data_IF_179396286413
#
_entry.id   IF_179396286413
#
_cell.length_a   1.000
_cell.length_b   1.000
_cell.length_c   1.000
_cell.angle_alpha   90.00
_cell.angle_beta   90.00
_cell.angle_gamma   90.00
#
_symmetry.space_group_name_H-M   'P 1'
#
loop_
_entity.id
_entity.type
_entity.pdbx_description
1 polymer ?
#
# COMPACT_ATOMS: atom_id res chain seq x y z
N UNK A 1 -26.50 -36.50 21.65
CA UNK A 1 -25.01 -35.95 22.17
C UNK A 1 -24.67 -35.13 21.39
N UNK A 2 -25.54 -33.67 21.15
CA UNK A 2 -24.95 -32.53 20.39
C UNK A 2 -23.36 -32.39 20.89
N UNK A 3 -22.78 -32.29 19.48
CA UNK A 3 -21.78 -32.15 19.16
C UNK A 3 -21.49 -31.11 17.86
N UNK A 4 -21.65 -29.79 18.35
CA UNK A 4 -21.56 -28.60 17.72
C UNK A 4 -20.78 -27.76 17.44
N UNK A 5 -19.52 -28.60 16.87
CA UNK A 5 -18.19 -27.62 16.82
C UNK A 5 -18.37 -26.87 15.63
N UNK A 6 -18.72 -25.58 16.26
CA UNK A 6 -18.22 -24.27 15.41
C UNK A 6 -16.85 -23.77 15.37
N UNK A 7 -15.85 -24.15 14.58
CA UNK A 7 -14.85 -23.92 14.71
C UNK A 7 -15.20 -22.46 13.85
N UNK A 8 -14.81 -21.52 14.83
CA UNK A 8 -14.87 -19.98 14.25
C UNK A 8 -13.64 -19.91 13.65
N UNK A 9 -13.36 -19.69 11.90
CA UNK A 9 -12.42 -19.05 11.72
C UNK A 9 -12.52 -17.86 11.54
N UNK A 10 -11.73 -17.14 12.33
CA UNK A 10 -12.12 -15.60 12.68
C UNK A 10 -10.95 -14.96 11.50
N UNK A 11 -11.78 -14.67 10.17
CA UNK A 11 -10.65 -14.17 9.29
C UNK A 11 -10.42 -12.81 9.65
N UNK A 12 -9.21 -11.97 9.79
CA UNK A 12 -9.32 -10.99 10.76
C UNK A 12 -9.81 -9.80 8.78
N UNK A 13 -11.04 -9.04 9.47
CA UNK A 13 -11.70 -8.44 8.29
C UNK A 13 -11.02 -7.29 8.44
N UNK A 14 -9.76 -6.89 7.86
CA UNK A 14 -9.02 -6.17 7.45
C UNK A 14 -9.97 -5.22 6.65
N UNK A 15 -10.64 -4.09 7.44
CA UNK A 15 -11.26 -2.71 6.88
C UNK A 15 -10.55 -2.02 5.93
N UNK A 16 -10.56 -1.99 4.90
CA UNK A 16 -9.74 -1.29 4.13
C UNK A 16 -10.78 -0.06 3.87
N UNK A 17 -10.37 0.96 4.37
CA UNK A 17 -11.31 2.49 3.90
C UNK A 17 -10.72 2.84 2.18
N UNK A 18 -11.76 2.09 1.53
CA UNK A 18 -11.75 2.17 -0.53
C UNK A 18 -11.92 3.76 0.14
N UNK A 19 -11.16 4.66 -0.01
CA UNK A 19 -10.88 5.92 -1.12
C UNK A 19 -10.73 5.47 -2.06
N UNK A 20 -11.52 5.38 -3.23
CA UNK A 20 -11.56 5.14 -4.49
C UNK A 20 -10.55 5.20 -5.20
N UNK A 21 -9.58 4.60 -5.39
CA UNK A 21 -8.41 4.63 -6.32
C UNK A 21 -9.13 5.57 -7.86
N UNK A 22 -8.56 6.46 -8.07
CA UNK A 22 -9.04 6.86 -9.43
C UNK A 22 -8.10 6.10 -10.46
N UNK A 23 -8.80 4.87 -10.74
CA UNK A 23 -7.39 4.43 -11.68
C UNK A 23 -7.20 4.72 -13.33
N UNK A 24 -8.13 5.85 -13.61
CA UNK A 24 -7.74 6.65 -14.77
C UNK A 24 -6.57 7.07 -14.91
N UNK A 25 -6.18 8.09 -13.50
CA UNK A 25 -5.13 8.88 -12.78
C UNK A 25 -3.71 7.65 -13.17
N UNK A 26 -3.85 6.73 -13.32
CA UNK A 26 -2.86 5.68 -13.14
C UNK A 26 -1.90 5.17 -14.38
N UNK A 27 -0.61 5.61 -13.92
CA UNK A 27 0.00 4.68 -15.46
C UNK A 27 0.22 2.88 -15.07
N UNK A 28 -0.52 2.68 -14.89
CA UNK A 28 -0.18 1.14 -15.02
C UNK A 28 -0.65 0.20 -16.22
N UNK A 29 -0.77 0.93 -17.19
CA UNK A 29 -1.37 -0.31 -18.07
C UNK A 29 -2.50 -0.52 -17.91
N UNK A 30 -2.45 -2.20 -18.43
CA UNK A 30 -4.02 -2.70 -17.98
C UNK A 30 -4.35 -3.28 -16.63
N UNK A 31 -3.46 -3.11 -15.65
CA UNK A 31 -3.52 -3.47 -14.10
C UNK A 31 -4.07 -2.45 -13.49
N UNK A 32 -5.58 -3.42 -13.29
CA UNK A 32 -6.11 -2.49 -11.88
C UNK A 32 -6.31 -2.57 -10.25
N UNK A 33 -6.08 -1.64 -9.09
CA UNK A 33 -5.00 -2.19 -8.04
C UNK A 33 -6.61 -2.31 -7.26
N UNK A 34 -6.16 -3.52 -6.76
CA UNK A 34 -7.32 -4.33 -5.66
C UNK A 34 -6.31 -4.10 -4.67
N UNK A 35 -6.92 -4.79 -3.41
CA UNK A 35 -6.30 -5.21 -2.16
C UNK A 35 -5.93 -6.66 -2.27
N UNK A 36 -6.36 -7.09 -2.99
CA UNK A 36 -5.09 -8.66 -3.12
C UNK A 36 -4.02 -8.09 -4.72
N UNK A 37 -3.73 -7.24 -4.91
CA UNK A 37 -2.54 -6.82 -5.36
C UNK A 37 -1.16 -6.57 -5.05
N UNK A 38 -0.71 -7.65 -5.24
CA UNK A 38 1.33 -7.91 -5.24
C UNK A 38 2.36 -6.84 -5.90
N UNK A 39 3.20 -6.47 -4.82
CA UNK A 39 3.87 -5.93 -5.17
C UNK A 39 4.66 -6.29 -6.57
N UNK A 40 4.70 -7.18 -7.01
CA UNK A 40 5.61 -6.95 -8.00
C UNK A 40 4.86 -7.10 -9.39
N UNK A 41 3.31 -7.15 -8.97
CA UNK A 41 2.13 -6.97 -9.99
C UNK A 41 2.11 -5.70 -10.85
N UNK A 42 2.54 -4.76 -9.01
CA UNK A 42 2.56 -2.97 -9.76
C UNK A 42 4.23 -3.17 -10.01
N UNK A 43 5.10 -3.50 -9.86
CA UNK A 43 6.59 -3.16 -10.25
C UNK A 43 6.12 -3.76 -11.83
N UNK A 44 6.03 -4.38 -12.18
CA UNK A 44 5.76 -5.49 -13.95
C UNK A 44 5.18 -4.67 -14.77
N UNK A 45 3.75 -3.72 -14.36
CA UNK A 45 2.81 -3.13 -14.59
C UNK A 45 2.56 -1.58 -14.60
N UNK A 46 3.42 -0.44 -13.44
CA UNK A 46 3.01 0.29 -13.22
C UNK A 46 4.51 1.26 -13.56
N UNK A 47 4.18 2.78 -14.11
CA UNK A 47 5.82 3.77 -14.27
C UNK A 47 5.77 4.10 -13.04
N UNK A 48 6.90 3.42 -12.06
CA UNK A 48 7.10 3.47 -10.32
C UNK A 48 8.20 5.26 -10.96
N UNK A 49 7.83 6.08 -9.61
CA UNK A 49 8.48 6.96 -9.31
C UNK A 49 9.83 6.84 -7.93
N UNK A 50 9.48 6.08 -7.06
CA UNK A 50 10.21 5.81 -6.32
C UNK A 50 9.68 4.53 -5.31
N UNK A 51 10.93 3.67 -4.92
CA UNK A 51 9.69 2.55 -3.78
C UNK A 51 11.08 2.71 -2.50
N UNK A 52 10.45 2.74 -1.07
CA UNK A 52 11.22 2.42 -0.40
C UNK A 52 10.75 1.81 0.92
N UNK A 53 11.07 0.81 2.20
CA UNK A 53 10.80 1.13 3.34
C UNK A 53 10.30 2.12 4.25
N UNK A 54 9.22 2.07 5.09
CA UNK A 54 9.14 2.91 5.97
C UNK A 54 10.06 2.64 7.01
N UNK A 55 11.25 3.45 7.26
CA UNK A 55 11.98 3.15 8.59
C UNK A 55 11.34 3.85 9.65
N UNK A 56 11.66 3.27 10.96
CA UNK A 56 11.79 4.23 12.53
C UNK A 56 12.28 5.06 12.10
N UNK A 57 11.57 6.02 12.30
CA UNK A 57 12.76 7.16 12.92
C UNK A 57 13.45 7.04 13.83
N UNK A 58 14.73 6.59 13.93
CA UNK A 58 15.27 6.29 14.71
C UNK A 58 16.38 7.85 15.22
N UNK A 59 15.50 8.11 16.26
CA UNK A 59 16.04 9.83 17.24
C UNK A 59 17.36 9.74 16.84
N UNK A 60 17.92 11.11 15.87
CA UNK A 60 18.23 11.63 15.91
C UNK A 60 18.29 13.16 15.27
N UNK A 61 18.26 14.09 16.34
CA UNK A 61 18.11 16.01 16.22
C UNK A 61 16.58 15.98 15.73
N UNK A 62 16.27 16.61 16.99
CA UNK A 62 14.48 17.18 17.12
C UNK A 62 14.56 18.23 16.54
N UNK A 63 13.82 18.26 15.15
CA UNK A 63 13.70 19.69 14.26
C UNK A 63 12.92 19.11 13.02
N UNK A 64 12.57 18.26 12.27
CA UNK A 64 12.27 18.79 10.99
C UNK A 64 11.41 17.28 10.54
N UNK A 65 10.45 16.73 11.41
CA UNK A 65 9.92 15.81 11.18
C UNK A 65 8.83 15.18 12.43
N UNK A 66 7.44 16.31 11.89
CA UNK A 66 6.23 16.03 12.29
C UNK A 66 5.46 14.86 11.74
N UNK A 67 5.92 14.12 11.13
CA UNK A 67 5.42 12.96 10.36
C UNK A 67 6.14 11.43 11.54
N UNK A 68 5.64 11.28 12.27
CA UNK A 68 6.14 9.71 12.98
C UNK A 68 5.22 8.87 11.99
N UNK A 69 5.94 7.66 11.16
CA UNK A 69 5.56 7.32 10.23
C UNK A 69 4.38 6.43 10.84
N UNK A 70 3.02 6.89 10.36
CA UNK A 70 2.03 5.87 11.58
C UNK A 70 2.25 4.45 11.50
N UNK A 71 2.64 3.77 10.35
CA UNK A 71 2.88 2.22 9.74
C UNK A 71 4.41 2.00 9.51
N UNK A 72 5.31 1.96 10.86
CA UNK A 72 6.55 1.82 10.68
C UNK A 72 6.47 -0.04 9.86
N UNK A 73 7.17 -0.39 8.81
CA UNK A 73 7.39 -1.36 8.53
C UNK A 73 6.71 -1.69 7.36
N UNK A 74 5.95 -0.72 6.90
CA UNK A 74 5.38 -0.95 5.49
C UNK A 74 6.26 -0.17 4.23
N UNK A 75 5.94 -1.06 3.16
CA UNK A 75 6.95 -0.61 1.72
C UNK A 75 5.96 0.00 0.94
N UNK A 76 6.19 1.54 0.98
CA UNK A 76 5.77 2.36 0.29
C UNK A 76 6.12 2.23 -1.35
N UNK A 77 5.29 2.54 -2.75
CA UNK A 77 5.54 2.39 -3.61
C UNK A 77 4.77 3.87 -4.01
N UNK A 78 5.56 5.08 -4.73
CA UNK A 78 4.63 5.82 -5.52
C UNK A 78 4.99 5.87 -7.06
N UNK A 79 3.57 6.14 -7.31
CA UNK A 79 2.82 6.01 -8.70
C UNK A 79 2.46 6.90 -9.52
N UNK A 80 3.39 7.53 -10.81
CA UNK A 80 3.48 8.21 -11.65
C UNK A 80 1.80 8.47 -11.73
N UNK A 81 0.95 9.83 -11.60
CA UNK A 81 -0.24 9.91 -12.41
C UNK A 81 -0.14 9.95 -13.64
N UNK A 82 -1.51 10.16 -14.07
CA UNK A 82 -1.76 10.92 -15.67
C UNK A 82 -1.72 12.03 -15.68
N UNK A 83 -2.45 12.75 -14.96
CA UNK A 83 -2.56 14.21 -14.53
C UNK A 83 -1.29 14.45 -14.32
N UNK A 84 -0.88 15.63 -15.18
CA UNK A 84 0.24 16.60 -15.17
C UNK A 84 -0.01 17.60 -13.71
N UNK A 85 -0.63 17.59 -13.08
CA UNK A 85 -0.86 18.61 -12.13
C UNK A 85 0.15 18.81 -11.01
N UNK A 86 1.76 19.26 -10.86
CA UNK A 86 2.66 18.84 -10.29
C UNK A 86 2.34 18.34 -8.81
N UNK A 87 2.49 16.72 -8.49
CA UNK A 87 2.86 16.33 -7.30
C UNK A 87 1.71 15.32 -6.77
N UNK A 88 0.71 15.34 -7.94
CA UNK A 88 -0.28 14.32 -7.71
C UNK A 88 0.82 12.84 -7.93
N UNK A 89 1.15 11.85 -6.43
CA UNK A 89 1.64 11.02 -6.30
C UNK A 89 0.59 10.38 -5.72
N UNK A 90 0.30 8.71 -6.70
CA UNK A 90 -0.26 7.70 -5.84
C UNK A 90 0.54 6.85 -4.82
N UNK A 91 0.29 7.02 -3.69
CA UNK A 91 1.51 6.05 -3.05
C UNK A 91 0.59 4.82 -2.85
N UNK A 92 1.10 3.93 -2.56
CA UNK A 92 0.48 2.30 -2.45
C UNK A 92 1.63 1.83 -1.21
N UNK A 93 0.79 1.38 -0.56
CA UNK A 93 1.55 0.83 0.95
C UNK A 93 1.63 -0.74 1.28
N UNK A 94 2.52 -1.30 0.85
CA UNK A 94 2.81 -3.08 1.34
C UNK A 94 3.12 -3.20 2.25
N UNK A 95 2.94 -4.67 2.42
CA UNK A 95 3.23 -5.18 3.83
C UNK A 95 4.64 -5.39 4.25
N UNK A 96 5.43 -5.70 3.02
CA UNK A 96 7.06 -5.62 3.24
C UNK A 96 7.50 -5.22 1.77
N UNK A 97 8.67 -5.64 1.17
CA UNK A 97 9.69 -5.41 0.13
C UNK A 97 9.35 -7.06 -0.74
N UNK A 98 8.88 -7.66 0.25
CA UNK A 98 8.66 -8.92 -0.38
C UNK A 98 7.62 -8.75 -2.11
N UNK A 99 8.14 -9.77 -2.84
CA UNK A 99 7.70 -9.48 -4.15
C UNK A 99 5.88 -10.23 -4.35
N UNK A 100 5.99 -10.68 -3.10
CA UNK A 100 4.65 -11.56 -2.92
C UNK A 100 3.32 -10.48 -1.63
N UNK A 101 4.15 -9.53 -1.50
CA UNK A 101 3.32 -8.69 -0.39
C UNK A 101 2.04 -7.91 -0.91
N UNK A 102 1.24 -8.34 -0.17
CA UNK A 102 -0.48 -7.59 -0.22
C UNK A 102 -0.04 -6.49 -0.04
N UNK A 103 -0.64 -5.95 -0.76
CA UNK A 103 -1.15 -3.96 -0.60
C UNK A 103 -2.53 -4.23 0.14
N UNK A 104 -1.86 -2.94 1.34
CA UNK A 104 -2.79 -2.67 2.47
C UNK A 104 -3.38 -1.36 2.46
N UNK A 105 -3.02 -0.45 1.19
CA UNK A 105 -3.56 0.72 1.18
C UNK A 105 -2.95 1.43 0.09
N UNK A 106 -3.72 2.26 -0.59
CA UNK A 106 -3.22 3.45 -1.59
C UNK A 106 -3.93 4.32 -1.10
N UNK A 107 -3.14 6.08 -1.76
CA UNK A 107 -3.65 7.12 -1.18
C UNK A 107 -2.77 8.21 -2.16
#
# INVERSE_FOLDING_TARGET
MRKLLLSLLMLPMISFASDSLDMSNLKCGKLQIYSSTTLQEVQDSCLIRRQYPHTKAIAETKQDFDWIDRFPKLYEVQLFATTPAKNNLVRCDFESQDPKAALVGCR
#
